data_IF_951571984361
#
_entry.id   IF_951571984361
#
_cell.length_a   1.000
_cell.length_b   1.000
_cell.length_c   1.000
_cell.angle_alpha   90.00
_cell.angle_beta   90.00
_cell.angle_gamma   90.00
#
_symmetry.space_group_name_H-M   'P 1'
#
loop_
_entity.id
_entity.type
_entity.pdbx_description
1 polymer ?
#
# COMPACT_ATOMS: atom_id res chain seq x y z
N UNK A 1 -34.60 22.49 50.02
CA UNK A 1 -34.23 21.36 50.06
C UNK A 1 -34.40 20.46 48.45
N UNK A 2 -33.02 20.15 48.21
CA UNK A 2 -33.15 18.98 46.83
C UNK A 2 -34.07 19.46 45.80
N UNK A 3 -33.36 19.80 44.71
CA UNK A 3 -33.73 19.65 43.08
C UNK A 3 -33.34 18.03 43.28
N UNK A 4 -33.80 17.46 42.39
CA UNK A 4 -33.23 16.03 41.83
C UNK A 4 -34.13 15.37 40.28
N UNK A 5 -33.38 15.99 39.57
CA UNK A 5 -33.12 15.70 38.10
C UNK A 5 -32.71 14.18 38.27
N UNK A 6 -33.51 13.09 37.00
CA UNK A 6 -33.17 12.00 36.81
C UNK A 6 -33.30 11.75 35.15
N UNK A 7 -32.15 12.08 34.56
CA UNK A 7 -32.25 12.03 33.03
C UNK A 7 -32.36 10.14 32.91
N UNK A 8 -32.98 10.11 31.64
CA UNK A 8 -32.53 8.43 31.89
C UNK A 8 -31.39 8.31 30.54
N UNK A 9 -30.03 7.68 31.44
CA UNK A 9 -29.12 7.36 30.45
C UNK A 9 -29.88 6.25 29.00
N UNK A 10 -29.46 6.28 28.03
CA UNK A 10 -29.42 5.14 27.04
C UNK A 10 -28.83 4.42 27.65
N UNK A 11 -28.74 2.95 27.63
CA UNK A 11 -28.24 1.95 27.42
C UNK A 11 -28.08 2.14 26.14
N UNK A 12 -26.84 1.80 25.24
CA UNK A 12 -26.81 1.22 23.64
C UNK A 12 -25.11 0.09 24.11
N UNK A 13 -25.59 -0.81 25.13
CA UNK A 13 -24.18 -1.53 25.07
C UNK A 13 -24.63 -2.97 23.36
N UNK A 14 -24.58 -2.85 22.19
CA UNK A 14 -24.62 -3.87 21.05
C UNK A 14 -22.75 -3.95 21.62
N UNK A 15 -22.42 -4.97 21.98
CA UNK A 15 -21.57 -5.89 21.80
C UNK A 15 -21.70 -6.65 20.52
N UNK A 16 -21.39 -5.89 19.44
CA UNK A 16 -21.03 -6.73 17.98
C UNK A 16 -19.95 -8.36 18.21
N UNK A 17 -20.91 -9.33 18.15
CA UNK A 17 -19.55 -10.56 18.03
C UNK A 17 -18.85 -10.40 17.00
N UNK A 18 -17.79 -10.84 17.04
CA UNK A 18 -16.70 -10.76 15.72
C UNK A 18 -17.32 -11.86 14.43
N UNK A 19 -16.92 -11.31 13.03
CA UNK A 19 -16.98 -12.41 12.19
C UNK A 19 -16.43 -13.06 11.59
N UNK A 20 -15.84 -13.81 12.12
CA UNK A 20 -15.04 -14.84 11.48
C UNK A 20 -14.85 -16.31 12.80
N UNK A 21 -15.27 -17.16 13.30
CA UNK A 21 -15.07 -18.43 13.99
C UNK A 21 -13.43 -18.37 13.50
N UNK A 22 -12.36 -17.90 14.06
CA UNK A 22 -11.16 -18.32 13.96
C UNK A 22 -10.79 -19.66 14.20
N UNK A 23 -10.17 -21.00 12.72
CA UNK A 23 -10.01 -22.04 12.65
C UNK A 23 -8.78 -21.84 14.00
N UNK A 24 -9.14 -22.70 15.31
CA UNK A 24 -8.25 -22.57 15.90
C UNK A 24 -6.67 -23.22 15.57
N UNK A 25 -5.74 -22.32 15.87
CA UNK A 25 -4.16 -22.93 15.62
C UNK A 25 -4.51 -24.18 16.25
N UNK A 26 -3.97 -25.23 15.61
CA UNK A 26 -4.52 -26.47 15.81
C UNK A 26 -2.76 -26.53 16.85
N UNK A 27 -2.52 -26.42 17.96
CA UNK A 27 -1.35 -25.95 19.05
C UNK A 27 -0.57 -27.30 19.18
N UNK A 28 -0.21 -28.24 18.65
CA UNK A 28 0.82 -29.02 19.56
C UNK A 28 1.67 -27.76 20.16
N UNK A 29 1.16 -27.66 21.80
CA UNK A 29 2.12 -27.05 22.54
C UNK A 29 3.58 -26.88 22.92
N UNK A 30 4.42 -26.34 22.46
CA UNK A 30 5.55 -25.97 22.69
C UNK A 30 6.08 -26.09 24.32
N UNK A 31 7.26 -27.26 24.23
CA UNK A 31 7.78 -27.35 25.46
C UNK A 31 9.17 -27.29 25.58
N UNK A 32 9.70 -27.17 26.85
CA UNK A 32 11.42 -26.70 26.44
C UNK A 32 11.86 -28.06 26.57
N UNK A 33 11.01 -29.41 27.01
CA UNK A 33 11.85 -30.31 26.40
C UNK A 33 11.86 -30.77 24.57
N UNK A 34 10.81 -30.29 24.10
CA UNK A 34 11.04 -30.16 22.64
C UNK A 34 12.07 -29.35 21.80
N UNK A 35 12.71 -28.59 22.73
CA UNK A 35 13.34 -27.95 22.46
C UNK A 35 15.27 -27.85 22.79
N UNK A 36 14.99 -29.01 23.84
CA UNK A 36 16.66 -29.52 24.50
C UNK A 36 17.26 -30.42 23.42
N UNK A 37 18.15 -30.66 23.45
CA UNK A 37 19.34 -31.17 22.01
C UNK A 37 19.21 -30.49 20.44
N UNK A 38 18.53 -29.38 20.91
CA UNK A 38 17.74 -28.72 19.25
C UNK A 38 18.95 -28.17 18.82
N UNK A 39 19.74 -28.75 17.37
CA UNK A 39 20.45 -27.95 16.67
C UNK A 39 20.20 -28.11 15.39
N UNK A 40 20.88 -27.24 14.50
CA UNK A 40 20.65 -26.77 13.26
C UNK A 40 21.50 -27.86 12.75
N UNK A 41 21.70 -27.95 11.09
CA UNK A 41 22.59 -28.75 10.20
C UNK A 41 23.68 -27.66 10.27
N UNK A 42 24.85 -28.10 10.10
CA UNK A 42 25.96 -27.70 10.01
C UNK A 42 25.92 -26.65 8.77
N UNK A 43 26.11 -25.38 8.39
CA UNK A 43 26.18 -24.36 7.02
C UNK A 43 27.47 -23.77 6.66
N UNK A 44 28.19 -23.04 5.63
CA UNK A 44 29.35 -22.41 5.55
C UNK A 44 28.51 -21.15 5.43
N UNK A 45 29.40 -19.79 5.40
CA UNK A 45 28.84 -18.72 5.56
C UNK A 45 28.65 -18.17 3.98
N UNK A 46 30.16 -18.68 2.82
CA UNK A 46 29.85 -18.04 1.72
C UNK A 46 28.27 -18.76 0.94
N UNK A 47 28.14 -20.00 1.71
CA UNK A 47 26.80 -20.41 0.74
C UNK A 47 25.65 -19.56 1.05
N UNK A 48 25.51 -18.73 2.04
CA UNK A 48 24.08 -17.68 2.98
C UNK A 48 24.80 -16.63 2.01
N UNK A 49 25.77 -15.99 1.52
CA UNK A 49 26.37 -14.89 1.10
C UNK A 49 26.33 -15.63 -0.59
N UNK A 50 26.02 -16.27 -1.14
CA UNK A 50 25.66 -16.76 -2.47
C UNK A 50 24.28 -17.03 -2.85
N UNK A 51 23.53 -17.62 -2.10
CA UNK A 51 21.86 -17.68 -2.08
C UNK A 51 21.73 -16.47 -2.06
N UNK A 52 21.79 -15.64 -1.23
CA UNK A 52 21.32 -14.02 -1.21
C UNK A 52 21.74 -13.51 -2.61
N UNK A 53 22.81 -13.36 -2.87
CA UNK A 53 23.41 -12.20 -3.88
C UNK A 53 23.09 -13.02 -5.31
N UNK A 54 22.74 -14.13 -5.28
CA UNK A 54 22.53 -14.85 -6.68
C UNK A 54 20.88 -14.60 -6.86
N UNK A 55 20.09 -14.65 -6.14
CA UNK A 55 18.67 -14.17 -5.55
C UNK A 55 18.44 -12.96 -6.11
N UNK A 56 19.08 -12.15 -5.33
CA UNK A 56 18.75 -10.20 -5.93
C UNK A 56 19.03 -9.87 -7.03
N UNK A 57 20.57 -10.74 -7.81
CA UNK A 57 20.92 -10.26 -8.64
C UNK A 57 20.05 -10.98 -10.06
N UNK A 58 19.73 -11.82 -9.84
CA UNK A 58 18.76 -12.40 -10.81
C UNK A 58 17.04 -11.62 -10.81
N UNK A 59 17.03 -10.97 -9.88
CA UNK A 59 15.77 -10.08 -9.31
C UNK A 59 15.97 -8.74 -10.06
N UNK A 60 17.59 -8.25 -9.57
CA UNK A 60 17.67 -7.00 -10.56
C UNK A 60 17.53 -7.38 -11.92
N UNK A 61 17.89 -8.17 -12.32
CA UNK A 61 18.27 -8.70 -13.82
C UNK A 61 16.76 -8.81 -14.65
N UNK A 62 15.68 -9.63 -13.91
CA UNK A 62 14.23 -10.19 -14.30
C UNK A 62 13.64 -8.40 -14.28
N UNK A 63 13.46 -7.93 -12.93
CA UNK A 63 13.00 -6.84 -12.93
C UNK A 63 13.19 -5.07 -13.60
N UNK A 64 14.65 -5.54 -14.41
CA UNK A 64 15.07 -4.25 -15.17
C UNK A 64 13.75 -4.00 -16.07
N UNK A 65 13.36 -5.02 -16.83
CA UNK A 65 12.07 -4.59 -17.61
C UNK A 65 10.89 -5.10 -16.96
N UNK A 66 10.08 -4.40 -16.35
CA UNK A 66 8.86 -4.66 -15.43
C UNK A 66 7.84 -4.34 -15.97
N UNK A 67 6.46 -5.12 -16.23
CA UNK A 67 5.06 -4.44 -16.72
C UNK A 67 4.14 -3.15 -16.05
N UNK A 68 4.96 -3.31 -14.91
CA UNK A 68 3.95 -2.19 -13.48
C UNK A 68 5.18 -1.94 -12.49
N UNK A 69 5.56 -0.54 -12.48
CA UNK A 69 6.39 -0.60 -11.10
C UNK A 69 5.44 0.26 -10.50
N UNK A 70 5.25 -0.01 -9.09
CA UNK A 70 4.44 0.52 -7.74
C UNK A 70 5.71 1.59 -6.90
N UNK A 71 5.47 2.64 -6.81
CA UNK A 71 6.68 3.41 -5.70
C UNK A 71 6.03 3.93 -4.70
N UNK A 72 6.49 3.59 -3.86
CA UNK A 72 5.83 3.38 -1.83
C UNK A 72 4.90 1.98 -1.86
N UNK A 73 5.57 0.98 -0.52
CA UNK A 73 4.64 0.02 -0.30
C UNK A 73 3.60 0.28 0.87
N UNK A 74 3.18 2.25 0.79
CA UNK A 74 1.74 1.94 1.77
C UNK A 74 0.91 1.29 1.76
N UNK A 75 -0.01 2.06 2.16
CA UNK A 75 -1.79 0.70 2.32
C UNK A 75 -2.22 1.38 1.14
N UNK A 76 -1.93 2.31 0.00
CA UNK A 76 -2.93 2.17 -1.04
C UNK A 76 -1.38 1.89 -2.17
N UNK A 77 -0.11 1.59 -1.96
CA UNK A 77 0.65 0.98 -3.20
C UNK A 77 0.61 -0.68 -2.86
N UNK A 78 0.31 -0.86 -1.63
CA UNK A 78 -0.08 -2.68 -1.28
C UNK A 78 -1.22 -2.91 -1.93
N UNK A 79 -2.22 -2.20 -1.64
CA UNK A 79 -3.23 -2.48 -2.56
C UNK A 79 -3.66 -2.53 -3.88
N UNK A 80 -3.31 -1.91 -4.34
CA UNK A 80 -3.00 -1.54 -5.83
C UNK A 80 -2.10 -3.35 -6.06
N UNK A 81 -1.04 -3.38 -5.45
CA UNK A 81 -0.38 -4.43 -5.48
C UNK A 81 -0.83 -5.58 -5.29
N UNK A 82 -2.04 -5.90 -4.15
CA UNK A 82 -2.60 -7.09 -3.87
C UNK A 82 -3.55 -7.32 -5.39
N UNK A 83 -4.15 -6.25 -5.84
CA UNK A 83 -5.46 -6.45 -6.95
C UNK A 83 -4.28 -6.57 -8.10
N UNK A 84 -3.19 -6.14 -8.73
CA UNK A 84 -2.50 -6.64 -9.90
C UNK A 84 -2.04 -8.29 -9.77
N UNK A 85 -1.56 -8.46 -8.55
CA UNK A 85 -1.19 -9.97 -7.99
C UNK A 85 -1.98 -11.23 -8.57
N UNK A 86 -3.25 -10.82 -8.97
CA UNK A 86 -4.34 -11.51 -9.63
C UNK A 86 -4.49 -12.03 -11.12
N UNK A 87 -3.42 -11.37 -11.52
CA UNK A 87 -2.67 -11.03 -12.82
C UNK A 87 -1.59 -11.86 -13.18
N UNK A 88 -1.61 -13.27 -13.19
CA UNK A 88 -0.30 -14.03 -12.74
C UNK A 88 0.69 -13.57 -14.08
N UNK A 89 0.11 -13.17 -15.50
CA UNK A 89 0.99 -12.27 -16.49
C UNK A 89 1.78 -11.27 -16.32
N UNK A 90 1.52 -10.54 -15.93
CA UNK A 90 2.01 -8.98 -15.15
C UNK A 90 3.20 -9.36 -13.59
N UNK A 91 4.16 -8.51 -14.89
CA UNK A 91 5.67 -8.50 -13.64
C UNK A 91 5.38 -7.33 -13.17
N UNK A 92 5.43 -7.16 -12.17
CA UNK A 92 5.18 -5.92 -10.73
C UNK A 92 6.42 -5.53 -9.92
N UNK A 93 6.77 -4.69 -10.01
CA UNK A 93 7.88 -4.46 -9.02
C UNK A 93 7.42 -3.71 -7.71
N UNK A 94 7.46 -3.35 -7.02
CA UNK A 94 7.65 -2.22 -5.32
C UNK A 94 8.97 -1.80 -5.26
N UNK A 95 9.13 -0.87 -5.13
CA UNK A 95 10.05 -0.08 -4.85
C UNK A 95 9.64 1.05 -3.44
N UNK A 96 10.39 0.53 -2.68
CA UNK A 96 9.58 0.70 -1.42
C UNK A 96 11.20 1.82 -0.38
N UNK A 97 11.24 2.64 0.04
CA UNK A 97 12.25 3.51 0.23
C UNK A 97 12.82 3.67 1.34
N UNK A 98 12.05 2.68 2.39
CA UNK A 98 12.10 2.23 3.89
C UNK A 98 12.25 0.57 3.54
N UNK A 99 13.44 0.90 4.73
CA UNK A 99 13.87 -1.32 5.01
C UNK A 99 12.59 -1.43 5.55
N UNK A 100 11.14 -1.05 6.17
CA UNK A 100 9.69 -1.93 6.63
C UNK A 100 8.97 -1.33 5.43
N UNK A 101 8.09 -1.98 4.34
CA UNK A 101 7.20 -1.81 3.87
C UNK A 101 6.23 -1.48 5.06
N UNK A 102 4.68 -0.63 4.23
CA UNK A 102 3.64 -0.69 4.78
C UNK A 102 3.37 0.67 5.47
N UNK A 103 3.97 1.94 4.92
CA UNK A 103 4.07 3.39 5.48
C UNK A 103 3.61 3.68 6.33
N UNK A 104 2.47 4.63 6.52
CA UNK A 104 1.86 5.08 7.88
C UNK A 104 0.57 4.02 8.36
N UNK A 105 0.68 2.66 7.91
CA UNK A 105 -0.49 1.87 8.03
C UNK A 105 -0.25 0.93 9.29
N UNK A 106 0.69 1.64 10.05
CA UNK A 106 1.43 0.24 11.27
C UNK A 106 0.50 0.86 12.17
N UNK A 107 -0.05 1.93 12.57
CA UNK A 107 -0.30 2.80 13.38
C UNK A 107 -1.58 3.04 13.44
N UNK A 108 -2.99 3.73 13.76
CA UNK A 108 -3.81 5.16 14.25
C UNK A 108 -3.39 6.39 13.89
N UNK A 109 -4.47 6.58 14.34
CA UNK A 109 -4.03 8.64 14.86
C UNK A 109 -3.33 8.60 16.17
N UNK A 110 -2.18 9.66 16.24
CA UNK A 110 -1.65 9.58 17.28
C UNK A 110 -1.01 8.86 18.43
N UNK A 111 -0.50 7.46 17.55
CA UNK A 111 0.33 6.50 18.28
C UNK A 111 -0.64 5.48 18.50
N UNK A 112 -1.56 5.42 18.20
CA UNK A 112 -2.89 4.77 18.75
C UNK A 112 -2.90 3.38 17.59
N UNK A 113 -3.39 2.54 17.98
CA UNK A 113 -3.57 0.83 17.29
C UNK A 113 -4.61 1.22 16.47
N UNK A 114 -5.67 0.85 16.72
CA UNK A 114 -6.97 0.86 16.04
C UNK A 114 -6.87 1.20 14.65
N UNK A 115 -7.31 0.93 13.54
CA UNK A 115 -7.33 1.65 12.21
C UNK A 115 -9.31 1.65 11.81
N UNK A 116 -9.10 2.61 11.53
CA UNK A 116 -10.97 3.24 11.28
C UNK A 116 -10.98 3.10 9.76
N UNK A 117 -12.19 2.14 9.19
CA UNK A 117 -12.38 1.86 7.51
C UNK A 117 -13.65 2.17 7.43
N UNK A 118 -14.14 3.26 6.81
CA UNK A 118 -15.25 3.59 6.85
C UNK A 118 -16.13 2.42 5.52
N UNK A 119 -17.48 2.16 5.37
CA UNK A 119 -18.29 1.67 4.45
C UNK A 119 -18.24 2.34 3.48
N UNK A 120 -18.55 1.68 2.22
CA UNK A 120 -18.20 -0.14 1.73
C UNK A 120 -16.96 -0.95 2.05
N UNK A 121 -15.80 0.01 2.46
CA UNK A 121 -14.31 -0.66 2.30
C UNK A 121 -14.44 -1.95 3.11
N UNK A 122 -14.91 -2.28 4.07
CA UNK A 122 -15.11 -3.43 4.65
C UNK A 122 -15.44 -4.32 4.12
N UNK A 123 -15.80 -4.41 2.94
CA UNK A 123 -15.75 -5.22 2.02
C UNK A 123 -15.05 -6.19 1.31
N UNK A 124 -13.78 -5.76 1.18
CA UNK A 124 -12.35 -5.72 0.93
C UNK A 124 -11.83 -6.40 1.71
N UNK A 125 -11.95 -5.67 3.35
CA UNK A 125 -11.04 -6.58 4.27
C UNK A 125 -11.81 -7.95 4.31
N UNK A 126 -12.93 -8.56 4.24
CA UNK A 126 -13.30 -9.75 4.36
C UNK A 126 -12.49 -9.90 3.31
N UNK A 127 -12.44 -9.67 1.93
CA UNK A 127 -11.70 -10.61 1.29
C UNK A 127 -10.09 -10.76 1.02
N UNK A 128 -9.42 -9.90 2.08
CA UNK A 128 -8.16 -10.46 3.02
C UNK A 128 -8.37 -11.05 3.76
N UNK A 129 -9.39 -11.58 4.35
CA UNK A 129 -9.58 -12.65 5.82
C UNK A 129 -9.14 -11.33 7.16
N UNK A 130 -9.44 -10.25 7.34
CA UNK A 130 -9.25 -9.09 8.28
C UNK A 130 -10.56 -9.36 8.81
N UNK A 131 -10.61 -9.82 10.62
CA UNK A 131 -11.25 -9.81 11.23
C UNK A 131 -11.52 -8.29 11.51
N UNK A 132 -12.89 -7.57 11.91
CA UNK A 132 -13.12 -5.78 12.30
C UNK A 132 -14.57 -6.45 13.15
N UNK A 133 -14.53 -5.28 14.20
CA UNK A 133 -15.49 -4.65 15.12
C UNK A 133 -16.58 -3.87 14.11
N UNK A 134 -17.90 -4.30 14.14
CA UNK A 134 -18.36 -3.90 12.97
C UNK A 134 -19.16 -2.56 13.49
N UNK A 135 -19.68 -0.96 13.01
CA UNK A 135 -19.97 -0.70 13.25
C UNK A 135 -21.28 0.06 12.45
N UNK A 136 -22.46 1.04 12.66
CA UNK A 136 -23.07 1.41 11.30
C UNK A 136 -22.41 1.99 10.22
N UNK A 137 -21.86 3.44 10.56
CA UNK A 137 -21.19 3.41 9.30
C UNK A 137 -19.98 2.92 9.14
N UNK A 138 -19.17 2.70 9.86
CA UNK A 138 -17.52 2.34 9.89
C UNK A 138 -17.49 0.26 10.44
N UNK A 139 -16.28 0.55 10.06
CA UNK A 139 -15.52 -0.91 11.01
C UNK A 139 -14.32 -0.34 11.62
N UNK A 140 -13.82 -1.59 12.80
CA UNK A 140 -12.46 -1.15 13.43
C UNK A 140 -11.72 -2.45 13.69
N UNK A 141 -10.48 -2.06 12.78
CA UNK A 141 -9.41 -3.26 12.57
C UNK A 141 -8.90 -2.83 13.95
N UNK A 142 -8.36 -4.09 14.81
CA UNK A 142 -7.83 -3.88 15.76
C UNK A 142 -6.69 -3.35 16.15
N UNK A 143 -5.92 -3.70 14.94
CA UNK A 143 -4.43 -2.98 14.75
C UNK A 143 -4.75 -2.66 13.79
N UNK A 144 -3.68 -1.49 12.98
CA UNK A 144 -3.84 -1.14 11.44
C UNK A 144 -2.03 -2.05 11.06
N UNK A 145 -1.86 -2.70 12.23
CA UNK A 145 -0.36 -3.89 11.57
C UNK A 145 -1.29 -5.23 11.51
N UNK A 146 -2.63 -5.22 11.61
CA UNK A 146 -2.98 -6.20 11.33
C UNK A 146 -3.26 -6.21 10.12
N UNK A 147 -3.94 -5.08 9.60
CA UNK A 147 -4.41 -5.34 7.48
C UNK A 147 -2.68 -5.33 7.10
N UNK A 148 -2.12 -4.09 7.52
CA UNK A 148 -0.75 -4.30 6.96
C UNK A 148 0.23 -5.07 6.46
N UNK A 149 0.27 -6.33 7.76
CA UNK A 149 0.77 -7.61 7.82
C UNK A 149 0.40 -8.32 7.10
N UNK A 150 -0.94 -8.61 7.28
CA UNK A 150 -1.67 -9.50 6.59
C UNK A 150 -1.75 -9.10 5.10
N UNK A 151 -2.26 -7.76 4.59
CA UNK A 151 -2.35 -7.63 2.75
C UNK A 151 -0.48 -7.95 2.69
N UNK A 152 0.19 -7.43 3.20
CA UNK A 152 1.58 -7.90 2.56
C UNK A 152 2.31 -8.93 2.43
N UNK A 153 1.83 -9.91 3.64
CA UNK A 153 1.95 -11.29 3.36
C UNK A 153 1.61 -11.92 2.28
N UNK A 154 0.09 -11.27 1.62
CA UNK A 154 -0.42 -12.25 0.60
C UNK A 154 0.34 -11.87 -0.80
N UNK A 155 0.39 -10.28 -0.92
CA UNK A 155 1.55 -9.70 -1.95
C UNK A 155 2.85 -9.97 -1.94
N UNK A 156 3.33 -10.25 -1.08
CA UNK A 156 5.09 -11.27 -1.28
C UNK A 156 4.50 -12.72 -1.47
N UNK A 157 3.49 -13.30 -1.49
CA UNK A 157 3.38 -14.98 -1.79
C UNK A 157 2.94 -14.88 -3.36
N UNK A 158 2.58 -13.55 -4.00
CA UNK A 158 2.13 -13.91 -5.02
C UNK A 158 3.96 -14.06 -5.98
N UNK A 159 3.57 -15.26 -7.17
CA UNK A 159 4.84 -15.60 -7.98
C UNK A 159 5.38 -14.14 -8.85
N UNK A 160 4.35 -13.53 -9.12
CA UNK A 160 4.79 -12.50 -10.18
C UNK A 160 5.28 -10.80 -9.71
N UNK A 161 5.11 -10.77 -8.04
CA UNK A 161 5.66 -9.38 -7.25
C UNK A 161 7.11 -9.86 -7.22
N UNK A 162 8.03 -8.80 -7.06
CA UNK A 162 8.83 -8.29 -5.90
C UNK A 162 9.31 -7.10 -5.44
N UNK A 163 9.09 -7.64 -4.02
CA UNK A 163 9.57 -5.81 -3.44
C UNK A 163 11.30 -5.72 -3.33
N UNK A 164 11.09 -4.53 -3.82
CA UNK A 164 12.69 -4.11 -3.57
C UNK A 164 12.69 -3.04 -2.50
N UNK A 165 12.89 -3.57 -1.09
CA UNK A 165 12.86 -2.40 -0.27
C UNK A 165 14.27 -2.08 0.20
N UNK A 166 14.62 -0.66 0.83
CA UNK A 166 15.21 -0.26 1.01
C UNK A 166 16.45 0.85 -0.12
N UNK A 167 14.95 0.29 -0.91
CA UNK A 167 15.79 1.12 -2.84
C UNK A 167 14.53 2.67 -2.71
N UNK A 168 15.27 3.71 -3.08
CA UNK A 168 14.43 5.16 -3.50
C UNK A 168 14.18 4.99 -4.74
N UNK A 169 13.19 5.81 -5.12
CA UNK A 169 13.25 6.21 -6.73
C UNK A 169 13.52 8.08 -6.61
N UNK A 170 14.55 8.24 -7.23
CA UNK A 170 15.55 9.46 -7.53
C UNK A 170 14.56 10.23 -8.42
N UNK A 171 14.51 10.12 -9.30
CA UNK A 171 14.05 10.27 -10.77
C UNK A 171 13.10 9.47 -11.57
N UNK A 172 12.39 10.10 -12.38
CA UNK A 172 12.09 9.46 -13.45
C UNK A 172 12.39 9.08 -14.79
N UNK A 173 12.16 7.80 -15.90
CA UNK A 173 12.64 7.83 -17.01
C UNK A 173 11.95 8.20 -18.13
N UNK A 174 11.56 9.61 -18.74
CA UNK A 174 11.18 10.25 -19.32
C UNK A 174 11.31 10.20 -20.97
N UNK A 175 9.93 9.30 -22.25
CA UNK A 175 10.53 9.25 -23.43
C UNK A 175 9.69 10.10 -24.30
N UNK A 176 9.38 11.08 -25.26
CA UNK A 176 8.49 11.69 -25.20
C UNK A 176 7.39 11.89 -24.68
N UNK A 177 7.39 12.76 -23.77
CA UNK A 177 6.68 12.97 -22.54
C UNK A 177 5.71 12.30 -21.95
N UNK A 178 6.05 10.99 -21.74
CA UNK A 178 5.53 9.30 -21.32
C UNK A 178 6.37 8.75 -20.21
N UNK A 179 5.94 8.75 -19.17
CA UNK A 179 6.80 7.95 -18.23
C UNK A 179 7.09 6.53 -18.52
N UNK A 180 8.12 6.02 -18.76
CA UNK A 180 8.66 4.81 -19.26
C UNK A 180 9.50 3.87 -18.00
N UNK A 181 9.59 3.83 -16.90
CA UNK A 181 10.19 3.60 -15.62
C UNK A 181 10.66 4.85 -14.54
N UNK A 182 11.69 4.46 -13.89
CA UNK A 182 12.08 5.08 -12.78
C UNK A 182 13.97 5.05 -12.55
N UNK A 183 14.20 5.97 -11.90
CA UNK A 183 15.69 5.77 -12.22
C UNK A 183 15.91 5.72 -10.17
N UNK A 184 16.49 4.73 -9.73
CA UNK A 184 16.62 4.01 -8.34
C UNK A 184 17.78 3.93 -8.10
N UNK A 185 18.23 4.73 -6.66
CA UNK A 185 18.79 3.74 -5.79
C UNK A 185 18.77 3.36 -4.06
N UNK A 186 19.85 2.81 -3.96
CA UNK A 186 19.81 2.39 -2.34
C UNK A 186 19.33 3.59 -1.95
N UNK A 187 18.03 3.43 -0.57
CA UNK A 187 17.75 5.11 -0.24
C UNK A 187 18.73 5.45 0.74
N UNK A 188 19.88 5.14 1.37
CA UNK A 188 20.77 5.62 1.90
C UNK A 188 21.76 6.45 1.22
N UNK A 189 21.79 5.50 -0.25
CA UNK A 189 22.80 6.67 -1.27
C UNK A 189 21.86 8.38 -1.28
N UNK A 190 21.23 7.80 -1.84
CA UNK A 190 19.73 9.16 -1.64
C UNK A 190 19.85 10.11 -0.80
N UNK A 191 20.12 9.70 0.42
CA UNK A 191 20.05 10.70 1.38
C UNK A 191 21.34 11.26 1.90
N UNK A 192 22.46 10.77 0.99
CA UNK A 192 23.88 11.18 1.14
C UNK A 192 24.75 11.66 -0.02
N UNK A 193 24.15 12.65 -1.04
CA UNK A 193 24.83 12.49 -1.75
C UNK A 193 25.70 13.74 -1.78
N UNK A 194 25.15 14.71 -0.87
CA UNK A 194 26.25 15.82 -0.22
C UNK A 194 26.85 15.00 0.54
N UNK A 195 27.69 13.93 0.76
CA UNK A 195 28.62 13.85 1.70
C UNK A 195 29.62 13.02 1.61
N UNK A 196 29.28 12.09 -0.14
CA UNK A 196 30.68 11.16 -0.61
C UNK A 196 30.55 11.56 -1.96
N UNK A 197 31.60 11.25 -2.67
CA UNK A 197 31.51 10.93 -4.25
C UNK A 197 30.41 11.10 -5.00
N UNK A 198 30.11 11.55 -6.17
CA UNK A 198 28.92 10.80 -7.03
C UNK A 198 28.66 9.59 -6.93
N UNK A 199 27.78 8.85 -6.50
CA UNK A 199 27.49 7.71 -7.17
C UNK A 199 25.87 7.29 -7.49
N UNK A 200 26.21 7.27 -8.96
CA UNK A 200 25.33 7.22 -9.80
C UNK A 200 23.93 6.29 -9.39
N UNK A 201 22.95 6.74 -10.06
CA UNK A 201 21.77 5.75 -9.94
C UNK A 201 21.78 4.60 -10.87
N UNK A 202 21.11 3.89 -10.72
CA UNK A 202 20.48 2.40 -11.34
C UNK A 202 18.73 3.00 -11.92
N UNK A 203 18.84 1.69 -12.91
CA UNK A 203 17.21 2.22 -14.10
C UNK A 203 16.67 1.15 -14.10
N UNK A 204 15.08 1.26 -13.63
CA UNK A 204 14.06 0.10 -14.00
C UNK A 204 12.94 0.68 -14.78
N UNK A 205 12.71 0.23 -16.15
CA UNK A 205 11.46 0.62 -17.27
C UNK A 205 10.70 -0.21 -16.79
N UNK A 206 9.79 1.02 -17.08
CA UNK A 206 7.86 -0.09 -17.08
C UNK A 206 6.99 0.32 -18.15
N UNK A 207 5.68 -0.27 -18.44
CA UNK A 207 5.00 0.08 -19.03
C UNK A 207 3.96 1.39 -18.42
N UNK A 208 3.87 1.09 -17.38
CA UNK A 208 3.02 1.62 -16.31
C UNK A 208 3.55 2.60 -14.96
N UNK A 209 3.69 3.13 -14.37
CA UNK A 209 4.10 3.56 -13.43
C UNK A 209 3.02 4.22 -12.13
N UNK A 210 2.68 3.29 -11.25
CA UNK A 210 1.61 3.94 -10.01
C UNK A 210 2.88 4.52 -8.88
N UNK A 211 1.98 5.69 -9.16
CA UNK A 211 2.86 6.46 -7.89
C UNK A 211 1.98 6.40 -6.89
N UNK A 212 2.65 5.87 -5.70
CA UNK A 212 1.78 5.86 -4.31
C UNK A 212 2.47 6.49 -3.16
N UNK A 213 3.49 7.37 -3.65
CA UNK A 213 4.60 7.70 -2.61
C UNK A 213 3.70 9.04 -0.81
N UNK A 214 2.58 8.80 -0.91
CA UNK A 214 2.05 9.50 0.18
C UNK A 214 1.71 11.23 -0.04
N UNK A 215 2.15 11.77 0.98
CA UNK A 215 2.17 13.23 1.33
C UNK A 215 3.15 13.73 2.56
N UNK A 216 3.66 12.28 3.22
CA UNK A 216 5.17 12.52 4.31
C UNK A 216 6.35 12.39 3.97
N UNK A 217 6.85 12.61 4.99
CA UNK A 217 8.55 12.56 4.95
C UNK A 217 8.89 13.08 4.07
N UNK A 218 10.39 12.89 3.83
CA UNK A 218 11.62 13.74 2.63
C UNK A 218 11.24 13.27 1.41
N UNK A 219 10.58 11.93 0.91
CA UNK A 219 10.08 11.66 -0.34
C UNK A 219 8.29 11.13 -0.34
N UNK A 220 7.91 12.14 0.47
CA UNK A 220 6.42 12.22 0.62
C UNK A 220 6.07 13.24 -1.26
N UNK A 221 5.30 12.25 -1.66
CA UNK A 221 4.79 13.06 -3.05
C UNK A 221 5.82 13.36 -4.00
N UNK A 222 6.87 12.39 -3.93
CA UNK A 222 8.02 12.44 -4.68
C UNK A 222 7.72 12.48 -6.45
N UNK A 223 6.52 11.49 -6.87
CA UNK A 223 6.01 11.66 -8.12
C UNK A 223 5.63 12.47 -8.71
N UNK A 224 4.70 13.16 -7.85
CA UNK A 224 4.31 14.49 -8.45
C UNK A 224 4.88 15.85 -8.39
N UNK A 225 5.61 15.92 -7.05
CA UNK A 225 6.98 16.70 -7.08
C UNK A 225 7.76 17.25 -8.58
N UNK A 226 8.47 16.07 -8.86
CA UNK A 226 8.70 15.30 -9.88
C UNK A 226 8.32 15.73 -11.53
N UNK A 227 6.69 15.35 -11.67
CA UNK A 227 6.55 15.96 -12.89
C UNK A 227 6.44 16.93 -12.61
N UNK A 228 6.10 18.08 -11.91
CA UNK A 228 5.90 19.60 -11.40
C UNK A 228 7.13 20.03 -12.49
N UNK A 229 8.55 19.57 -11.59
CA UNK A 229 9.93 19.92 -11.60
C UNK A 229 10.42 19.90 -13.01
N UNK A 230 9.65 18.78 -13.79
CA UNK A 230 10.00 18.49 -15.47
C UNK A 230 9.11 19.53 -16.28
N UNK A 231 8.09 20.04 -15.97
CA UNK A 231 7.12 20.69 -15.96
C UNK A 231 5.85 19.50 -16.92
N UNK A 232 5.46 18.65 -16.81
CA UNK A 232 4.61 17.64 -17.51
C UNK A 232 3.17 18.16 -16.55
N UNK A 233 3.32 18.56 -15.35
CA UNK A 233 2.33 19.21 -14.89
C UNK A 233 2.75 20.63 -14.25
N UNK A 234 1.76 21.44 -14.17
CA UNK A 234 1.92 22.88 -14.24
C UNK A 234 1.53 23.48 -12.84
N UNK A 235 0.75 22.95 -12.33
CA UNK A 235 -0.05 23.43 -10.40
C UNK A 235 0.48 22.31 -9.95
N UNK A 236 0.68 22.13 -8.44
CA UNK A 236 0.95 21.14 -7.55
C UNK A 236 0.00 22.19 -6.36
N UNK A 237 -1.77 22.00 -5.93
CA UNK A 237 -2.07 23.68 -5.27
C UNK A 237 -1.71 22.33 -3.56
N UNK A 238 -1.54 21.36 -3.22
CA UNK A 238 -0.76 20.90 -2.17
C UNK A 238 -2.01 20.04 -1.63
N UNK A 239 -2.26 19.26 -0.70
CA UNK A 239 -2.65 18.82 0.67
C UNK A 239 -3.33 20.07 1.32
N UNK A 240 -5.07 19.56 1.33
CA UNK A 240 -5.88 20.52 1.98
C UNK A 240 -6.28 20.17 3.57
N UNK A 241 -6.66 21.31 4.47
CA UNK A 241 -7.25 20.69 5.85
C UNK A 241 -7.91 19.45 5.65
N UNK A 242 -7.64 19.13 7.17
CA UNK A 242 -8.94 17.73 6.85
C UNK A 242 -10.30 17.60 7.08
N UNK A 243 -11.14 17.48 6.24
CA UNK A 243 -12.39 16.64 6.32
C UNK A 243 -12.53 15.37 5.75
N UNK A 244 -13.00 14.90 6.93
CA UNK A 244 -13.03 12.95 6.11
C UNK A 244 -13.87 12.83 5.29
N UNK A 245 -15.03 13.43 5.07
CA UNK A 245 -16.19 12.92 3.96
C UNK A 245 -15.70 13.43 2.71
N UNK A 246 -15.47 14.38 2.90
CA UNK A 246 -15.09 14.76 1.46
C UNK A 246 -13.71 14.56 0.70
N UNK A 247 -12.47 14.37 1.65
CA UNK A 247 -11.51 13.82 1.17
C UNK A 247 -11.10 12.19 0.70
N UNK A 248 -12.06 11.40 1.82
CA UNK A 248 -11.97 10.04 1.38
C UNK A 248 -12.45 9.91 0.08
N UNK A 249 -13.78 10.07 -0.21
CA UNK A 249 -15.02 10.74 -1.36
C UNK A 249 -13.94 11.10 -2.85
N UNK A 250 -13.41 12.15 -2.56
CA UNK A 250 -12.34 13.16 -3.75
C UNK A 250 -11.04 12.07 -3.77
N UNK A 251 -10.37 11.45 -3.12
CA UNK A 251 -9.31 10.78 -3.12
C UNK A 251 -9.10 9.51 -4.11
N UNK A 252 -10.54 8.78 -4.25
CA UNK A 252 -11.07 7.57 -5.01
C UNK A 252 -11.12 8.31 -6.42
N UNK A 253 -12.22 9.39 -6.27
CA UNK A 253 -12.55 9.84 -7.69
C UNK A 253 -11.60 10.40 -8.14
N UNK A 254 -10.23 10.88 -7.63
CA UNK A 254 -9.31 11.86 -8.22
C UNK A 254 -7.78 10.72 -8.55
N UNK A 255 -8.35 9.91 -8.16
CA UNK A 255 -6.96 8.85 -8.53
C UNK A 255 -7.17 8.93 -10.17
N UNK A 256 -6.14 8.78 -10.74
CA UNK A 256 -6.10 8.53 -12.58
C UNK A 256 -4.83 8.61 -12.98
N UNK A 257 -4.73 8.18 -14.09
CA UNK A 257 -3.40 8.45 -15.26
C UNK A 257 -3.39 10.08 -14.84
N UNK A 258 -2.33 10.52 -14.30
CA UNK A 258 -2.11 12.27 -14.28
C UNK A 258 -1.30 12.38 -15.15
N UNK A 259 -0.30 11.71 -15.94
CA UNK A 259 0.66 12.03 -17.21
C UNK A 259 0.73 10.68 -17.62
N UNK A 260 1.11 10.87 -18.48
CA UNK A 260 1.38 9.52 -19.80
C UNK A 260 2.38 8.67 -19.48
N UNK A 261 1.76 7.01 -19.04
CA UNK A 261 2.59 5.96 -18.22
C UNK A 261 2.42 6.25 -16.45
N UNK A 262 2.18 7.40 -16.45
CA UNK A 262 1.80 7.28 -14.53
C UNK A 262 0.30 7.88 -13.95
N UNK A 263 0.21 6.61 -13.35
CA UNK A 263 -0.91 6.62 -12.00
C UNK A 263 -1.10 7.06 -11.34
N UNK A 264 -1.59 7.35 -10.32
CA UNK A 264 -1.07 8.57 -8.57
C UNK A 264 -2.35 7.87 -8.09
N UNK A 265 -2.02 7.57 -6.67
CA UNK A 265 -2.68 6.74 -6.10
C UNK A 265 -2.87 7.43 -4.71
N UNK A 266 -3.45 6.49 -3.46
CA UNK A 266 -3.47 7.38 -2.07
C UNK A 266 -3.43 8.66 -2.08
N UNK A 267 -2.72 9.32 -0.69
CA UNK A 267 -2.52 10.88 -0.53
C UNK A 267 -1.52 11.68 -1.42
N UNK A 268 -1.02 11.00 -2.09
CA UNK A 268 0.13 11.41 -3.08
C UNK A 268 -1.27 12.61 -4.27
N UNK A 269 -2.20 11.97 -4.29
CA UNK A 269 -3.46 12.47 -4.98
C UNK A 269 -3.60 13.94 -4.59
N UNK A 270 -3.79 14.32 -3.32
CA UNK A 270 -4.37 15.20 -2.51
C UNK A 270 -3.51 16.40 -2.77
N UNK A 271 -2.07 16.22 -2.95
CA UNK A 271 -0.71 17.28 -3.47
C UNK A 271 -1.12 17.75 -4.84
N UNK A 272 -1.19 16.49 -5.24
CA UNK A 272 -1.65 16.57 -7.38
C UNK A 272 -2.46 17.52 -7.51
N UNK A 273 -3.99 17.37 -6.91
CA UNK A 273 -5.10 18.04 -7.18
C UNK A 273 -5.81 18.68 -6.22
N UNK A 274 -5.06 19.03 -4.84
CA UNK A 274 -5.66 19.96 -3.77
C UNK A 274 -6.80 19.23 -3.69
N UNK A 275 -6.85 17.65 -2.85
CA UNK A 275 -7.85 17.36 -2.17
C UNK A 275 -7.51 17.60 -0.28
N UNK A 276 -8.72 17.30 0.60
CA UNK A 276 -8.63 17.59 1.69
C UNK A 276 -8.01 16.25 2.25
N UNK A 277 -7.78 16.12 3.26
CA UNK A 277 -7.01 15.40 4.15
C UNK A 277 -8.39 14.47 4.65
N UNK A 278 -7.81 12.94 5.11
CA UNK A 278 -8.70 12.33 5.89
C UNK A 278 -8.25 12.06 7.27
N UNK A 279 -7.05 12.17 7.94
CA UNK A 279 -6.20 11.80 8.98
C UNK A 279 -6.42 10.18 9.20
N UNK A 280 -6.76 9.81 10.27
CA UNK A 280 -6.96 8.55 10.86
C UNK A 280 -7.86 7.71 10.79
N UNK A 281 -8.03 7.39 9.04
CA UNK A 281 -9.12 6.67 8.80
C UNK A 281 -8.51 6.12 7.24
N UNK A 282 -8.73 5.02 7.09
CA UNK A 282 -8.14 3.70 5.61
C UNK A 282 -8.85 3.72 4.70
N UNK A 283 -10.11 3.90 5.00
CA UNK A 283 -11.41 3.14 3.56
C UNK A 283 -10.23 3.81 2.44
N UNK A 284 -10.12 4.90 2.29
CA UNK A 284 -10.03 5.51 0.70
C UNK A 284 -8.95 5.20 0.10
N UNK A 285 -7.35 4.68 1.19
CA UNK A 285 -6.17 4.02 0.69
C UNK A 285 -6.71 3.19 0.27
N UNK A 286 -7.34 2.04 0.94
CA UNK A 286 -8.08 0.74 0.13
C UNK A 286 -8.22 1.26 -1.06
N UNK A 287 -9.56 2.02 -1.51
CA UNK A 287 -10.20 1.79 -2.39
C UNK A 287 -9.43 2.49 -3.52
N UNK A 288 -8.84 3.76 -3.21
CA UNK A 288 -7.98 4.49 -4.43
C UNK A 288 -6.85 3.66 -5.18
N UNK A 289 -6.30 2.89 -4.26
CA UNK A 289 -5.14 1.30 -4.95
C UNK A 289 -5.87 0.68 -5.24
N UNK A 290 -6.88 0.25 -5.50
CA UNK A 290 -7.67 -0.77 -6.23
C UNK A 290 -8.08 -0.07 -7.42
N UNK A 291 -8.97 1.01 -7.75
CA UNK A 291 -8.76 1.81 -8.69
C UNK A 291 -7.33 2.27 -8.80
N UNK A 292 -6.54 2.87 -8.84
CA UNK A 292 -5.29 2.42 -9.55
C UNK A 292 -4.83 1.22 -10.38
N UNK A 293 -5.18 -0.04 -9.73
CA UNK A 293 -5.10 -1.45 -10.32
C UNK A 293 -5.84 -1.29 -11.45
N UNK A 294 -6.93 -0.89 -11.59
CA UNK A 294 -8.02 -1.00 -12.64
C UNK A 294 -7.89 -0.38 -13.50
N UNK A 295 -7.09 0.87 -13.59
CA UNK A 295 -6.68 1.79 -14.59
C UNK A 295 -5.60 1.60 -15.08
N UNK A 296 -4.49 0.52 -13.92
CA UNK A 296 -3.67 0.42 -14.85
C UNK A 296 -3.35 -0.92 -15.73
N UNK A 297 -4.80 -2.03 -15.19
CA UNK A 297 -5.30 -3.02 -16.17
C UNK A 297 -5.83 -2.68 -17.61
N UNK A 298 -6.70 -1.39 -17.46
CA UNK A 298 -7.03 -0.39 -18.74
C UNK A 298 -5.84 -0.29 -19.72
N UNK A 299 -5.07 0.56 -19.08
CA UNK A 299 -4.14 1.04 -19.64
C UNK A 299 -2.80 -0.01 -20.32
N UNK A 300 -2.92 -1.55 -19.70
CA UNK A 300 -2.16 -1.94 -20.48
C UNK A 300 -3.31 -2.87 -21.57
N UNK A 301 -4.59 -2.53 -21.22
CA UNK A 301 -5.50 -3.73 -22.44
C UNK A 301 -5.78 -4.94 -22.19
N UNK A 302 -5.75 -4.96 -20.37
CA UNK A 302 -6.00 -6.15 -20.05
C UNK A 302 -7.07 -6.25 -19.48
N UNK A 303 -8.17 -6.78 -19.76
CA UNK A 303 -9.14 -7.08 -18.82
C UNK A 303 -9.45 -6.97 -17.92
N UNK A 304 -10.33 -6.40 -17.42
CA UNK A 304 -10.39 -6.20 -15.33
C UNK A 304 -10.98 -7.67 -15.44
N UNK A 305 -11.07 -8.42 -14.62
CA UNK A 305 -12.24 -9.60 -14.23
C UNK A 305 -13.18 -8.94 -13.25
N UNK A 306 -13.07 -7.60 -13.00
CA UNK A 306 -13.96 -7.54 -11.76
C UNK A 306 -15.29 -6.57 -12.51
N UNK A 307 -16.40 -7.64 -12.27
CA UNK A 307 -17.79 -7.12 -12.66
C UNK A 307 -19.11 -7.94 -12.22
N UNK A 308 -18.94 -9.00 -11.58
CA UNK A 308 -19.69 -10.24 -11.57
C UNK A 308 -19.82 -10.68 -10.27
N UNK A 309 -19.34 -10.02 -9.22
CA UNK A 309 -19.88 -10.52 -7.76
C UNK A 309 -20.73 -9.52 -6.47
N UNK A 310 -20.61 -8.54 -6.69
CA UNK A 310 -21.23 -7.50 -5.90
C UNK A 310 -22.35 -7.30 -6.34
N UNK A 311 -22.39 -6.88 -7.83
CA UNK A 311 -23.57 -5.94 -8.04
C UNK A 311 -24.96 -6.58 -8.33
N UNK A 312 -24.87 -7.77 -8.41
CA UNK A 312 -25.53 -9.26 -8.89
C UNK A 312 -26.61 -9.65 -7.54
N UNK A 313 -26.27 -8.66 -6.59
CA UNK A 313 -27.08 -9.23 -4.92
C UNK A 313 -27.74 -7.52 -4.57
N UNK A 314 -27.25 -7.21 -5.47
CA UNK A 314 -27.76 -5.18 -5.02
C UNK A 314 -29.38 -5.15 -6.24
N UNK A 315 -28.95 -6.04 -7.07
CA UNK A 315 -30.12 -5.73 -8.31
C UNK A 315 -31.09 -6.94 -8.21
N UNK A 316 -31.05 -7.98 -6.92
CA UNK A 316 -31.66 -8.64 -6.40
C UNK A 316 -32.46 -8.56 -5.57
N UNK A 317 -32.85 -7.51 -4.68
CA UNK A 317 -32.97 -7.52 -3.80
C UNK A 317 -34.17 -6.29 -3.91
#
# INVERSE_FOLDING_TARGET
MAASTCARALRSTVLAAPRHAARGFGARRISVASLENFKFDPIRESEVSRAMTTRYMKDMYDFAEADVIITGAGSAGLSCAYELSKYPELKIAIIEQSVSPGGGAWLGGQLMSAMIVRKPAHLWLDELGIEYEEMDRFVIVKHAALFTSTIMAKVLAAPNIKLFNATAVEDLIIKNDRISGVVTNWSLVTQHHDTQSCMDPNVMESKMLVSACGHDGPMGAFGVKRLQQVGLIKELPGMRCLDMNVAEDAIVELTQEIAPGMIVTGMEVSEALGAPRMGPTFGAMMMSGRKAAALTLEALGIESRAGDASQRKAAAA
#
